data_IF_403227085945
#
_entry.id   IF_403227085945
#
_cell.length_a   1.000
_cell.length_b   1.000
_cell.length_c   1.000
_cell.angle_alpha   90.00
_cell.angle_beta   90.00
_cell.angle_gamma   90.00
#
_symmetry.space_group_name_H-M   'P 1'
#
loop_
_entity.id
_entity.type
_entity.pdbx_description
1 polymer ?
#
# COMPACT_ATOMS: atom_id res chain seq x y z
N UNK A 1 -13.43 6.48 25.70
CA UNK A 1 -13.37 5.07 26.31
C UNK A 1 -13.13 4.24 25.53
N UNK A 2 -12.19 3.46 25.59
CA UNK A 2 -12.01 1.83 24.61
C UNK A 2 -11.58 0.98 25.51
N UNK A 3 -12.95 0.26 26.60
CA UNK A 3 -12.19 -0.47 27.90
C UNK A 3 -12.16 -2.26 26.51
N UNK A 4 -11.28 -2.87 27.52
CA UNK A 4 -10.43 -4.16 27.02
C UNK A 4 -9.91 -4.46 26.33
N UNK A 5 -9.07 -5.91 27.14
CA UNK A 5 -7.89 -6.21 26.32
C UNK A 5 -7.84 -7.56 25.74
N UNK A 6 -9.15 -7.58 25.06
CA UNK A 6 -9.39 -8.92 23.78
C UNK A 6 -8.70 -8.48 22.89
N UNK A 7 -7.51 -8.91 22.70
CA UNK A 7 -6.94 -9.22 21.29
C UNK A 7 -8.11 -9.43 20.27
N UNK A 8 -8.42 -8.58 19.22
CA UNK A 8 -8.98 -8.64 17.98
C UNK A 8 -8.97 -9.94 17.30
N UNK A 9 -9.91 -11.23 16.96
CA UNK A 9 -9.38 -12.33 16.68
C UNK A 9 -9.50 -12.30 15.30
N UNK A 10 -8.35 -12.59 14.82
CA UNK A 10 -7.38 -12.33 13.44
C UNK A 10 -7.88 -13.73 12.38
N UNK A 11 -8.45 -13.06 11.60
CA UNK A 11 -8.68 -13.90 11.01
C UNK A 11 -7.95 -13.95 9.27
N UNK A 12 -6.69 -14.42 9.25
CA UNK A 12 -5.60 -14.37 8.02
C UNK A 12 -6.65 -14.97 6.79
N UNK A 13 -6.87 -14.22 5.34
CA UNK A 13 -7.80 -14.72 4.72
C UNK A 13 -6.44 -14.30 3.16
N UNK A 14 -6.72 -15.09 2.69
CA UNK A 14 -5.80 -15.03 1.04
C UNK A 14 -6.26 -13.48 0.48
N UNK A 15 -4.87 -12.73 -0.30
CA UNK A 15 -5.68 -11.94 -0.87
C UNK A 15 -6.66 -11.63 -2.12
N UNK A 16 -6.81 -13.06 -3.05
CA UNK A 16 -7.81 -13.37 -3.85
C UNK A 16 -9.37 -13.54 -3.32
N UNK A 17 -9.32 -13.94 -1.64
CA UNK A 17 -10.44 -13.95 -1.24
C UNK A 17 -11.31 -12.33 -0.66
N UNK A 18 -9.74 -12.02 0.02
CA UNK A 18 -10.51 -11.07 1.15
C UNK A 18 -10.40 -9.13 -0.13
N UNK A 19 -9.70 -9.08 -0.68
CA UNK A 19 -9.41 -8.09 -1.96
C UNK A 19 -10.57 -8.35 -2.50
N UNK A 20 -11.45 -9.18 -3.45
CA UNK A 20 -12.40 -8.69 -4.08
C UNK A 20 -13.92 -8.46 -2.83
N UNK A 21 -13.93 -8.76 -1.83
CA UNK A 21 -14.78 -8.33 -0.60
C UNK A 21 -14.82 -6.81 -0.49
N UNK A 22 -13.69 -6.64 -0.44
CA UNK A 22 -13.13 -5.36 -0.05
C UNK A 22 -13.28 -4.13 -1.16
N UNK A 23 -13.54 -4.61 -2.46
CA UNK A 23 -13.55 -3.78 -3.51
C UNK A 23 -15.36 -3.86 -3.92
N UNK A 24 -15.59 -5.11 -3.31
CA UNK A 24 -17.49 -4.41 -3.46
C UNK A 24 -17.75 -3.94 -2.35
N UNK A 25 -16.72 -3.56 -1.16
CA UNK A 25 -17.69 -2.48 -0.11
C UNK A 25 -17.43 -1.10 -0.89
N UNK A 26 -16.35 -0.87 -1.42
CA UNK A 26 -15.95 0.35 -2.15
C UNK A 26 -17.13 0.81 -2.86
N UNK A 27 -17.16 -0.53 -3.78
CA UNK A 27 -18.60 -0.05 -4.89
C UNK A 27 -19.83 0.54 -4.15
N UNK A 28 -19.83 -0.78 -3.26
CA UNK A 28 -21.59 -1.03 -2.87
C UNK A 28 -21.54 0.51 -1.93
N UNK A 29 -21.09 1.92 -1.85
CA UNK A 29 -20.93 2.99 -1.66
C UNK A 29 -20.18 3.30 -0.18
N UNK A 30 -19.24 2.41 0.42
CA UNK A 30 -18.80 2.26 1.81
C UNK A 30 -17.48 3.31 0.84
N UNK A 31 -17.27 4.41 1.33
CA UNK A 31 -16.59 5.65 0.81
C UNK A 31 -15.13 5.48 1.00
N UNK A 32 -15.00 5.01 2.28
CA UNK A 32 -13.11 4.64 2.72
C UNK A 32 -13.54 3.21 3.35
N UNK A 33 -12.70 2.39 2.78
CA UNK A 33 -12.15 0.88 3.56
C UNK A 33 -11.01 1.11 4.24
N UNK A 34 -10.64 0.20 5.17
CA UNK A 34 -9.18 -0.42 5.98
C UNK A 34 -8.42 -1.54 5.74
N UNK A 35 -7.46 -1.50 4.94
CA UNK A 35 -6.92 -2.32 4.76
C UNK A 35 -5.89 -2.39 5.35
N UNK A 36 -5.49 -3.80 6.33
CA UNK A 36 -3.91 -4.39 6.98
C UNK A 36 -3.06 -5.03 5.82
N UNK A 37 -2.09 -3.99 6.19
CA UNK A 37 -0.62 -3.91 5.09
C UNK A 37 0.07 -5.44 5.53
N UNK A 38 -0.07 -6.39 4.39
CA UNK A 38 1.02 -7.55 4.90
C UNK A 38 1.67 -7.77 3.84
N UNK A 39 2.60 -7.90 3.73
CA UNK A 39 3.98 -8.07 3.44
C UNK A 39 5.23 -7.26 3.41
N UNK A 40 5.74 -7.35 2.56
CA UNK A 40 7.80 -6.32 2.39
C UNK A 40 7.64 -5.37 1.23
N UNK A 41 6.71 -5.48 0.07
CA UNK A 41 6.95 -4.94 -1.23
C UNK A 41 7.02 -3.58 -0.52
N UNK A 42 6.19 -2.87 0.29
CA UNK A 42 6.37 -1.69 0.76
C UNK A 42 7.34 -1.49 1.78
N UNK A 43 8.13 -1.53 2.01
CA UNK A 43 8.80 -1.45 3.21
C UNK A 43 9.51 -0.20 2.36
N UNK A 44 10.72 0.67 3.04
CA UNK A 44 10.60 1.05 4.04
C UNK A 44 9.30 1.43 5.07
N UNK A 45 8.48 2.02 4.11
CA UNK A 45 7.21 2.94 4.15
C UNK A 45 5.94 2.49 4.87
N UNK A 46 5.48 0.80 4.56
CA UNK A 46 4.73 0.46 5.12
C UNK A 46 5.60 -0.64 5.65
N UNK A 47 4.91 -1.28 6.87
CA UNK A 47 5.46 -2.21 7.83
C UNK A 47 4.60 -3.62 8.28
N UNK A 48 5.13 -4.06 8.06
CA UNK A 48 4.63 -6.13 7.82
C UNK A 48 3.49 -6.22 8.66
N UNK A 49 2.30 -6.36 8.87
CA UNK A 49 1.30 -6.75 10.17
C UNK A 49 1.43 -5.07 11.25
N UNK A 50 1.69 -4.12 10.62
CA UNK A 50 1.84 -3.19 11.79
C UNK A 50 0.68 -1.74 11.25
N UNK A 51 0.94 -1.14 9.79
CA UNK A 51 0.52 -0.31 9.18
C UNK A 51 -1.05 -0.69 8.41
N UNK A 52 -1.58 0.13 8.69
CA UNK A 52 -2.92 -0.10 8.26
C UNK A 52 -3.62 1.24 6.97
N UNK A 53 -3.83 0.77 5.75
CA UNK A 53 -4.21 1.41 4.33
C UNK A 53 -5.54 2.22 4.91
N UNK A 54 -5.84 3.10 4.49
CA UNK A 54 -7.47 3.66 3.87
C UNK A 54 -7.50 3.62 2.83
N UNK A 55 -8.05 2.82 1.85
CA UNK A 55 -8.26 2.82 0.79
C UNK A 55 -9.92 3.49 0.71
N UNK A 56 -10.04 4.16 -0.94
CA UNK A 56 -10.60 4.83 -1.48
C UNK A 56 -11.20 4.66 -2.82
N UNK A 57 -12.56 4.65 -3.28
CA UNK A 57 -12.74 4.86 -4.62
C UNK A 57 -12.05 5.61 -5.80
N UNK A 58 -11.77 5.06 -6.17
CA UNK A 58 -10.60 6.30 -7.49
C UNK A 58 -11.59 7.08 -7.96
N UNK A 59 -11.48 7.84 -7.63
CA UNK A 59 -11.68 8.92 -8.66
C UNK A 59 -10.78 9.82 -9.57
N UNK A 60 -9.40 9.96 -9.08
CA UNK A 60 -8.51 10.32 -10.27
C UNK A 60 -6.97 9.90 -10.23
N UNK A 61 -6.18 9.90 -10.86
CA UNK A 61 -5.02 8.41 -11.02
C UNK A 61 -3.89 10.01 -11.29
N UNK A 62 -3.13 9.99 -10.54
CA UNK A 62 -1.68 10.28 -11.21
C UNK A 62 -0.40 9.81 -10.60
N UNK A 63 0.82 10.35 -11.49
CA UNK A 63 2.19 9.53 -11.12
C UNK A 63 2.09 9.63 -9.68
N UNK A 64 2.85 8.55 -9.04
CA UNK A 64 3.09 8.99 -7.62
C UNK A 64 1.79 8.23 -6.54
N UNK A 65 0.75 8.01 -6.97
CA UNK A 65 -0.46 7.33 -6.02
C UNK A 65 -0.08 6.01 -5.62
N UNK A 66 -0.35 5.94 -4.48
CA UNK A 66 -0.30 4.44 -4.21
C UNK A 66 -1.85 3.73 -4.21
N UNK A 67 -2.05 2.97 -4.73
CA UNK A 67 -3.19 2.09 -5.44
C UNK A 67 -3.08 0.63 -5.13
N UNK A 68 -4.01 -0.03 -5.43
CA UNK A 68 -4.45 -1.50 -5.15
C UNK A 68 -4.90 -1.95 -6.68
N UNK A 69 -4.40 -2.78 -7.22
CA UNK A 69 -4.21 -2.60 -8.77
C UNK A 69 -4.31 -4.87 -8.49
N UNK A 70 -5.20 -5.06 -9.92
CA UNK A 70 -4.91 -6.51 -10.23
C UNK A 70 -4.32 -6.45 -11.32
N UNK A 71 -3.25 -7.08 -11.29
CA UNK A 71 -2.23 -7.12 -12.42
C UNK A 71 -2.54 -8.65 -12.67
N UNK A 72 -2.76 -9.42 -12.86
CA UNK A 72 -3.75 -10.74 -13.54
C UNK A 72 -4.88 -11.29 -12.58
N UNK A 73 -5.93 -12.10 -13.55
CA UNK A 73 -6.56 -12.85 -12.70
C UNK A 73 -6.53 -13.03 -11.12
N UNK A 74 -6.95 -12.97 -10.00
CA UNK A 74 -7.05 -12.45 -8.57
C UNK A 74 -6.08 -12.48 -8.05
N UNK A 75 -5.04 -11.72 -8.72
CA UNK A 75 -3.85 -11.29 -8.23
C UNK A 75 -3.32 -9.71 -7.83
N UNK A 76 -3.46 -9.10 -6.50
CA UNK A 76 -3.73 -8.26 -6.05
C UNK A 76 -2.53 -7.53 -5.60
N UNK A 77 -2.33 -6.02 -5.85
CA UNK A 77 -0.92 -5.86 -5.48
C UNK A 77 -1.00 -3.97 -5.22
N UNK A 78 -0.41 -3.72 -4.18
CA UNK A 78 -0.95 -2.40 -3.11
C UNK A 78 0.39 -1.64 -3.56
N UNK A 79 0.67 -0.55 -4.91
CA UNK A 79 2.03 -0.23 -5.18
C UNK A 79 1.52 0.91 -5.93
N UNK A 80 3.11 1.50 -5.63
CA UNK A 80 3.26 3.11 -6.36
C UNK A 80 2.84 3.03 -7.80
N UNK A 81 2.28 4.33 -8.36
CA UNK A 81 1.88 4.74 -10.07
C UNK A 81 3.53 5.35 -10.17
N UNK A 82 4.23 4.36 -11.19
CA UNK A 82 5.53 5.13 -12.05
C UNK A 82 5.58 5.79 -13.00
N UNK A 83 4.51 5.10 -13.74
CA UNK A 83 4.37 5.60 -14.94
C UNK A 83 2.29 5.74 -15.53
N UNK A 84 2.35 6.56 -16.22
CA UNK A 84 0.69 6.71 -16.81
C UNK A 84 1.00 6.68 -18.43
N UNK A 85 1.03 5.71 -19.48
CA UNK A 85 1.27 5.78 -20.27
C UNK A 85 -0.35 5.33 -21.10
N UNK A 86 -1.14 6.52 -21.43
CA UNK A 86 -2.82 5.88 -21.61
C UNK A 86 -3.29 5.21 -21.18
N UNK A 87 -3.75 3.90 -21.62
CA UNK A 87 -4.46 3.27 -20.54
C UNK A 87 -3.79 2.15 -19.83
N UNK A 88 -2.12 2.31 -20.26
CA UNK A 88 -0.86 1.52 -19.52
C UNK A 88 -0.51 1.67 -18.10
N UNK A 89 -0.43 1.26 -17.57
CA UNK A 89 -0.15 1.52 -15.85
C UNK A 89 1.12 0.80 -15.43
N UNK A 90 2.46 1.40 -14.91
CA UNK A 90 3.27 0.86 -14.46
C UNK A 90 3.34 0.68 -13.40
N UNK A 91 3.29 0.21 -12.46
CA UNK A 91 3.22 0.16 -10.86
C UNK A 91 4.66 -0.79 -10.34
N UNK A 92 5.26 -0.21 -8.80
CA UNK A 92 6.23 -0.74 -8.48
C UNK A 92 6.00 -0.35 -6.74
N UNK A 93 6.31 -1.56 -6.35
CA UNK A 93 6.64 -1.54 -4.47
C UNK A 93 7.51 -0.92 -4.41
N UNK A 94 7.25 0.12 -2.98
CA UNK A 94 8.64 0.73 -2.33
C UNK A 94 9.72 -0.10 -1.68
N UNK A 95 9.07 -1.31 -1.92
CA UNK A 95 10.66 -2.10 -1.20
C UNK A 95 11.14 -2.94 -1.90
N UNK A 96 10.97 -3.08 -2.91
CA UNK A 96 11.04 -3.86 -4.64
C UNK A 96 11.78 -2.74 -5.67
N UNK A 97 12.57 -3.13 -6.65
CA UNK A 97 12.96 -2.80 -8.24
C UNK A 97 12.06 -3.47 -9.03
N UNK A 98 11.49 -4.60 -8.68
CA UNK A 98 10.58 -5.04 -9.63
C UNK A 98 9.02 -4.17 -10.07
N UNK A 99 8.93 -4.25 -11.20
CA UNK A 99 7.92 -3.18 -11.99
C UNK A 99 6.99 -4.56 -12.08
N UNK A 100 5.61 -3.85 -12.26
CA UNK A 100 4.38 -4.65 -12.73
C UNK A 100 3.27 -3.69 -13.74
N UNK A 101 2.91 -4.27 -14.34
CA UNK A 101 1.85 -3.48 -14.97
C UNK A 101 0.41 -4.11 -15.00
N UNK A 102 -0.62 -3.08 -15.72
CA UNK A 102 -1.69 -3.18 -15.38
C UNK A 102 -2.23 -2.04 -16.24
N UNK A 103 -3.73 -2.03 -16.50
CA UNK A 103 -4.75 -1.23 -16.84
C UNK A 103 -5.21 -0.35 -16.33
N UNK A 104 -5.10 0.45 -16.46
CA UNK A 104 -6.00 1.81 -15.84
C UNK A 104 -7.27 1.01 -15.46
N UNK A 105 -8.19 0.35 -15.79
CA UNK A 105 -9.59 -0.30 -15.44
C UNK A 105 -9.09 -1.31 -14.35
N UNK A 106 -8.06 -1.71 -14.53
CA UNK A 106 -7.36 -2.62 -12.89
C UNK A 106 -7.32 -2.07 -12.10
N UNK A 107 -7.27 -0.78 -11.62
CA UNK A 107 -6.85 -0.34 -10.61
C UNK A 107 -8.28 -0.09 -9.78
N UNK A 108 -8.36 -0.83 -8.17
CA UNK A 108 -9.28 -1.27 -7.99
C UNK A 108 -9.60 0.05 -6.85
N UNK A 109 -8.59 0.46 -5.77
CA UNK A 109 -8.88 1.47 -4.78
C UNK A 109 -7.83 2.37 -5.07
N UNK A 110 -7.86 3.67 -4.69
CA UNK A 110 -6.52 4.40 -4.29
C UNK A 110 -6.24 4.54 -2.53
N UNK A 111 -5.49 5.07 -2.46
CA UNK A 111 -4.78 4.88 -1.11
C UNK A 111 -4.47 6.55 -0.34
N UNK A 112 -5.47 6.37 0.38
CA UNK A 112 -5.75 7.85 0.92
C UNK A 112 -4.93 8.75 1.72
N UNK A 113 -4.48 7.39 2.85
CA UNK A 113 -3.77 7.89 3.96
C UNK A 113 -3.12 6.58 4.82
N UNK A 114 -2.80 6.78 5.40
CA UNK A 114 -1.87 5.60 6.24
C UNK A 114 -2.15 5.92 7.49
N UNK A 115 -2.69 4.50 8.76
CA UNK A 115 -2.91 4.48 10.36
C UNK A 115 -0.80 3.73 10.33
N UNK A 116 -0.28 4.66 11.07
CA UNK A 116 1.20 3.66 11.30
C UNK A 116 1.48 3.25 12.69
N UNK A 117 2.39 2.60 13.15
CA UNK A 117 2.35 2.51 14.58
C UNK A 117 1.90 2.77 15.34
N UNK A 118 0.21 2.10 15.02
CA UNK A 118 -1.12 2.08 16.00
C UNK A 118 -1.46 3.20 16.59
N UNK A 119 -1.02 4.68 15.80
CA UNK A 119 -1.14 5.84 16.05
C UNK A 119 -2.81 5.84 15.04
N UNK A 120 -3.42 6.73 16.34
CA UNK A 120 -4.43 7.16 15.64
C UNK A 120 -5.11 8.45 13.93
N UNK A 121 -3.84 8.54 14.22
CA UNK A 121 -3.37 10.19 13.30
C UNK A 121 -3.35 9.54 11.65
N UNK A 122 -4.12 10.07 10.85
CA UNK A 122 -4.43 9.45 9.21
C UNK A 122 -3.44 10.38 8.80
N UNK A 123 -1.78 9.60 8.31
CA UNK A 123 -0.88 10.57 7.64
C UNK A 123 -1.66 10.21 6.35
N UNK A 124 -1.91 11.04 5.31
CA UNK A 124 -2.67 12.06 4.20
C UNK A 124 -1.74 11.63 3.00
N UNK A 125 -1.93 10.76 2.46
CA UNK A 125 -1.32 10.88 1.11
C UNK A 125 -1.39 12.45 -0.33
N UNK A 126 -2.51 13.48 0.41
CA UNK A 126 -3.13 14.26 -0.14
C UNK A 126 -1.68 15.70 0.60
N UNK A 127 -1.20 15.36 1.96
CA UNK A 127 -0.28 16.00 2.12
C UNK A 127 0.96 16.63 1.76
N UNK A 128 1.43 17.74 1.88
CA UNK A 128 3.01 18.10 1.39
C UNK A 128 4.09 17.09 1.31
N UNK A 129 3.91 16.79 2.73
CA UNK A 129 4.98 15.80 3.12
C UNK A 129 4.89 14.41 2.29
N UNK A 130 4.02 14.18 1.99
CA UNK A 130 3.87 12.58 1.42
C UNK A 130 4.34 12.87 -0.25
N UNK A 131 3.67 14.00 -0.97
CA UNK A 131 3.96 14.61 -2.17
C UNK A 131 5.44 14.45 -2.44
N UNK A 132 6.34 15.53 -1.72
CA UNK A 132 7.79 15.56 -2.01
C UNK A 132 8.49 14.26 -1.40
N UNK A 133 8.23 13.71 -0.20
CA UNK A 133 8.62 12.23 -0.36
C UNK A 133 8.26 11.47 -1.52
N UNK A 134 7.40 11.36 -1.99
CA UNK A 134 6.71 10.28 -2.81
C UNK A 134 7.82 10.84 -4.50
N UNK A 135 8.07 12.21 -4.58
CA UNK A 135 8.46 12.09 -5.31
C UNK A 135 10.38 12.18 -5.11
N UNK A 136 11.01 12.87 -4.23
CA UNK A 136 11.64 12.43 -3.88
C UNK A 136 12.63 10.87 -3.50
N UNK A 137 11.59 9.99 -3.31
CA UNK A 137 11.77 8.30 -3.24
C UNK A 137 11.46 8.15 -4.82
N UNK A 138 10.98 8.62 -5.54
CA UNK A 138 10.54 8.58 -6.92
C UNK A 138 12.03 8.95 -8.32
N UNK A 139 12.95 9.85 -7.43
CA UNK A 139 13.92 10.13 -8.26
C UNK A 139 15.38 9.74 -7.46
N UNK A 140 15.46 9.26 -6.15
CA UNK A 140 16.47 8.47 -6.01
C UNK A 140 17.00 7.24 -6.76
N UNK A 141 18.22 7.08 -7.24
CA UNK A 141 18.57 5.76 -8.40
C UNK A 141 19.40 5.01 -7.40
N UNK A 142 19.68 5.53 -6.14
CA UNK A 142 20.42 4.04 -5.50
C UNK A 142 19.84 4.00 -4.67
N UNK A 143 18.30 3.20 -4.57
CA UNK A 143 17.23 3.01 -3.80
C UNK A 143 17.58 1.57 -3.74
N UNK A 144 18.52 0.65 -4.59
CA UNK A 144 18.78 -0.50 -4.50
C UNK A 144 19.50 -0.63 -3.26
N UNK A 145 20.74 0.11 -3.36
CA UNK A 145 21.35 -0.03 -2.10
C UNK A 145 20.99 0.45 -0.32
N UNK A 146 20.30 1.73 -0.50
CA UNK A 146 18.64 2.00 0.55
C UNK A 146 18.31 0.55 0.98
N UNK A 147 17.79 0.11 0.34
CA UNK A 147 16.85 -0.99 0.46
C UNK A 147 17.64 -2.22 1.04
N UNK A 148 18.83 -2.26 0.08
CA UNK A 148 19.95 -3.33 0.93
C UNK A 148 20.39 -3.23 1.95
N UNK A 149 20.89 -1.90 2.65
CA UNK A 149 21.60 -1.41 3.92
C UNK A 149 19.98 -1.75 5.01
N UNK A 150 18.85 -0.95 4.44
CA UNK A 150 17.49 -1.28 5.21
C UNK A 150 17.20 -2.58 6.20
N UNK A 151 17.68 -3.46 4.57
CA UNK A 151 17.22 -4.93 5.13
C UNK A 151 18.58 -5.42 5.88
N UNK A 152 19.49 -4.72 5.74
CA UNK A 152 20.44 -5.71 6.37
C UNK A 152 20.40 -5.15 8.07
N UNK A 153 20.37 -4.29 8.27
CA UNK A 153 20.36 -3.83 9.50
C UNK A 153 18.68 -3.60 10.22
N UNK A 154 17.88 -3.69 9.38
CA UNK A 154 16.22 -3.91 10.21
C UNK A 154 15.84 -5.15 10.52
N UNK A 155 16.41 -5.76 9.38
CA UNK A 155 15.56 -7.28 9.15
C UNK A 155 16.33 -8.15 10.65
N UNK A 156 17.64 -8.55 11.08
CA UNK A 156 17.57 -8.63 12.12
C UNK A 156 16.59 -8.40 13.63
N UNK A 157 16.15 -6.95 13.63
CA UNK A 157 15.73 -6.68 14.81
C UNK A 157 14.27 -7.01 14.80
N UNK A 158 13.22 -6.94 13.83
CA UNK A 158 12.45 -8.24 13.52
C UNK A 158 11.94 -9.02 13.61
N UNK A 159 13.02 -9.82 13.43
CA UNK A 159 13.06 -11.81 13.56
C UNK A 159 13.10 -12.12 15.25
N UNK A 160 12.27 -11.31 16.52
CA UNK A 160 12.50 -12.05 17.27
C UNK A 160 10.99 -13.02 16.99
N UNK A 161 11.37 -14.44 17.46
CA UNK A 161 10.81 -15.86 17.32
C UNK A 161 9.33 -15.77 17.98
#
# INVERSE_FOLDING_TARGET
MLQDGQKPNRIVLPNSVLIPKIISLIEEGHHTVTLRMSGWSMQPFLDNNRDIALLAKVTSLHVGDAVLAEISPKKYVFHRIIKIDGDDVTLQGDGNISKEYCKVENIKAIGIGFYRKERKILDSTDGYKWKIYSWIWMHIPLRRYLLAVYRRIWIPITRKK
#
